data_IF_571218137602
#
_entry.id   IF_571218137602
#
_cell.length_a   1.000
_cell.length_b   1.000
_cell.length_c   1.000
_cell.angle_alpha   90.00
_cell.angle_beta   90.00
_cell.angle_gamma   90.00
#
_symmetry.space_group_name_H-M   'P 1'
#
loop_
_entity.id
_entity.type
_entity.pdbx_description
1 polymer ?
#
# COMPACT_ATOMS: atom_id res chain seq x y z
N UNK A 1 -50.08 6.17 -61.05
CA UNK A 1 -51.26 7.03 -61.15
C UNK A 1 -52.13 7.53 -60.38
N UNK A 2 -52.19 8.01 -59.85
CA UNK A 2 -53.48 8.78 -58.80
C UNK A 2 -53.97 7.98 -57.90
N UNK A 3 -53.71 8.81 -56.34
CA UNK A 3 -54.35 9.22 -55.62
C UNK A 3 -56.36 8.78 -55.43
N UNK A 4 -56.61 7.78 -55.04
CA UNK A 4 -57.97 8.60 -54.12
C UNK A 4 -58.81 8.27 -52.61
N UNK A 5 -58.53 8.72 -52.14
CA UNK A 5 -59.63 8.90 -50.77
C UNK A 5 -60.76 7.84 -50.26
N UNK A 6 -60.76 7.69 -49.39
CA UNK A 6 -61.67 6.57 -48.63
C UNK A 6 -62.51 7.30 -46.97
N UNK A 7 -62.95 8.44 -46.55
CA UNK A 7 -63.83 8.99 -45.32
C UNK A 7 -63.92 7.78 -44.35
N UNK A 8 -63.67 8.66 -43.29
CA UNK A 8 -63.77 9.02 -41.73
C UNK A 8 -64.99 8.12 -41.26
N UNK A 9 -64.15 8.13 -39.98
CA UNK A 9 -64.85 7.82 -38.47
C UNK A 9 -64.39 8.93 -37.42
N UNK A 10 -65.11 9.79 -37.26
CA UNK A 10 -65.02 10.71 -35.92
C UNK A 10 -65.62 9.72 -34.47
N UNK A 11 -63.81 9.82 -33.74
CA UNK A 11 -64.18 9.49 -32.58
C UNK A 11 -64.10 10.98 -31.48
N UNK A 12 -65.29 11.18 -30.97
CA UNK A 12 -65.00 12.60 -29.89
C UNK A 12 -64.79 11.85 -28.74
N UNK A 13 -63.45 12.48 -28.43
CA UNK A 13 -63.06 12.54 -27.04
C UNK A 13 -63.08 13.25 -25.84
N UNK A 14 -64.23 13.15 -25.26
CA UNK A 14 -64.62 14.31 -23.91
C UNK A 14 -63.38 14.60 -22.73
N UNK A 15 -63.09 16.07 -22.42
CA UNK A 15 -62.02 16.20 -21.44
C UNK A 15 -62.68 15.45 -20.33
N UNK A 16 -62.72 14.61 -19.47
CA UNK A 16 -62.30 13.65 -18.30
C UNK A 16 -61.68 14.46 -17.04
N UNK A 17 -62.04 15.41 -16.50
CA UNK A 17 -60.94 15.44 -15.47
C UNK A 17 -60.50 14.88 -14.29
N UNK A 18 -59.50 13.93 -14.50
CA UNK A 18 -58.99 13.20 -13.36
C UNK A 18 -58.84 13.69 -11.89
N UNK A 19 -60.03 13.86 -11.29
CA UNK A 19 -60.16 14.06 -10.02
C UNK A 19 -59.98 12.92 -9.16
N UNK A 20 -58.74 12.03 -8.94
CA UNK A 20 -58.30 11.24 -7.93
C UNK A 20 -56.91 11.17 -7.56
N UNK A 21 -56.97 11.95 -6.73
CA UNK A 21 -55.80 12.31 -5.87
C UNK A 21 -55.72 10.78 -4.76
N UNK A 22 -55.00 9.81 -5.24
CA UNK A 22 -54.89 8.68 -4.63
C UNK A 22 -53.78 8.79 -2.96
N UNK A 23 -54.28 8.52 -1.80
CA UNK A 23 -54.09 9.25 -1.08
C UNK A 23 -52.35 8.47 -0.70
N UNK A 24 -52.17 7.82 -1.51
CA UNK A 24 -50.70 6.84 -1.50
C UNK A 24 -49.49 7.94 -1.98
N UNK A 25 -50.05 8.88 -2.40
CA UNK A 25 -48.90 10.15 -3.53
C UNK A 25 -49.03 11.08 -2.24
N UNK A 26 -50.42 11.50 -1.09
CA UNK A 26 -50.11 12.15 -0.24
C UNK A 26 -49.24 12.27 0.83
N UNK A 27 -49.29 10.49 1.20
CA UNK A 27 -48.66 10.15 2.43
C UNK A 27 -47.28 9.61 1.74
N UNK A 28 -46.46 9.68 0.70
CA UNK A 28 -45.47 9.61 -0.16
C UNK A 28 -44.95 11.04 0.26
N UNK A 29 -45.25 11.92 -0.03
CA UNK A 29 -45.24 13.39 0.06
C UNK A 29 -44.73 14.03 1.50
N UNK A 30 -45.79 13.27 2.28
CA UNK A 30 -45.67 13.70 4.18
C UNK A 30 -44.34 12.76 4.53
N UNK A 31 -44.05 11.71 4.02
CA UNK A 31 -43.06 10.82 4.78
C UNK A 31 -41.42 11.61 3.69
N UNK A 32 -41.62 11.88 2.64
CA UNK A 32 -40.03 12.35 2.06
C UNK A 32 -40.27 13.79 2.85
N UNK A 33 -41.21 14.65 2.95
CA UNK A 33 -40.99 16.05 3.92
C UNK A 33 -40.67 15.75 5.34
N UNK A 34 -41.04 14.39 6.04
CA UNK A 34 -40.82 14.62 6.97
C UNK A 34 -39.22 13.99 7.58
N UNK A 35 -38.93 13.01 6.39
CA UNK A 35 -37.15 12.59 6.52
C UNK A 35 -36.67 13.95 5.88
N UNK A 36 -36.79 14.71 4.71
CA UNK A 36 -35.95 16.03 4.24
C UNK A 36 -36.07 17.25 5.76
N UNK A 37 -37.04 16.95 6.14
CA UNK A 37 -37.14 18.00 7.79
C UNK A 37 -36.47 17.68 8.86
N UNK A 38 -36.40 16.30 8.93
CA UNK A 38 -35.53 15.89 10.00
C UNK A 38 -34.22 15.68 9.65
N UNK A 39 -33.65 15.80 8.59
CA UNK A 39 -32.05 15.46 7.96
C UNK A 39 -31.90 16.87 8.02
N UNK A 40 -32.70 18.22 7.96
CA UNK A 40 -32.01 19.48 8.10
C UNK A 40 -31.95 20.03 9.48
N UNK A 41 -32.95 19.48 10.63
CA UNK A 41 -32.60 19.35 11.81
C UNK A 41 -31.25 18.94 12.24
N UNK A 42 -31.18 17.91 12.18
CA UNK A 42 -29.52 16.84 12.74
C UNK A 42 -28.68 17.68 11.91
N UNK A 43 -28.84 18.30 10.51
CA UNK A 43 -27.65 19.12 9.88
C UNK A 43 -27.33 20.64 10.72
N UNK A 44 -28.94 21.35 10.97
CA UNK A 44 -28.65 22.54 12.29
C UNK A 44 -28.35 22.28 13.37
N UNK A 45 -28.68 21.44 14.21
CA UNK A 45 -28.37 20.57 15.57
C UNK A 45 -27.01 20.27 15.68
N UNK A 46 -26.50 19.42 14.65
CA UNK A 46 -24.98 19.42 14.43
C UNK A 46 -24.13 20.44 13.69
N UNK A 47 -24.40 21.29 13.24
CA UNK A 47 -23.90 22.50 12.76
C UNK A 47 -23.61 23.47 14.70
N UNK A 48 -24.56 23.79 15.38
CA UNK A 48 -24.69 24.16 16.78
C UNK A 48 -23.30 23.56 17.84
N UNK A 49 -23.38 22.28 17.26
CA UNK A 49 -22.40 21.56 18.50
C UNK A 49 -21.13 21.74 17.79
N UNK A 50 -21.06 22.19 16.82
CA UNK A 50 -19.71 22.32 15.58
C UNK A 50 -19.11 23.45 16.53
N UNK A 51 -19.98 24.34 16.33
CA UNK A 51 -19.27 25.91 16.86
C UNK A 51 -19.16 26.73 18.26
N UNK A 52 -18.97 25.19 19.12
CA UNK A 52 -18.66 25.66 20.27
C UNK A 52 -17.91 24.86 20.88
N UNK A 53 -16.70 24.28 20.35
CA UNK A 53 -15.51 23.82 20.58
C UNK A 53 -14.11 24.67 19.36
N UNK A 54 -14.19 25.76 18.83
CA UNK A 54 -13.36 26.34 18.55
C UNK A 54 -12.81 27.77 19.79
N UNK A 55 -12.86 27.43 20.62
CA UNK A 55 -12.03 28.51 21.87
C UNK A 55 -10.69 27.77 21.97
N UNK A 56 -9.76 28.63 20.81
CA UNK A 56 -8.78 28.36 20.88
C UNK A 56 -7.86 28.72 22.15
N UNK A 57 -7.61 28.31 23.44
CA UNK A 57 -6.95 28.82 24.56
C UNK A 57 -5.58 28.86 24.40
N UNK A 58 -5.53 30.39 23.96
CA UNK A 58 -4.25 31.14 23.58
C UNK A 58 -3.32 30.48 25.05
N UNK A 59 -2.89 29.67 25.38
CA UNK A 59 -1.64 29.47 26.62
C UNK A 59 -0.19 30.40 26.12
N UNK A 60 -0.14 31.38 26.59
CA UNK A 60 1.00 32.22 26.63
C UNK A 60 1.85 31.01 27.49
N UNK A 61 2.13 30.30 26.84
CA UNK A 61 3.99 29.80 27.62
C UNK A 61 4.88 30.80 27.78
N UNK A 62 5.27 31.04 28.82
CA UNK A 62 6.02 32.23 29.48
C UNK A 62 7.51 30.80 29.02
N UNK A 63 7.73 30.81 28.25
CA UNK A 63 9.13 29.80 27.72
C UNK A 63 10.44 30.61 28.62
N UNK A 64 10.48 29.96 29.82
CA UNK A 64 11.65 30.47 30.18
C UNK A 64 12.90 29.29 29.66
N UNK A 65 13.46 29.68 28.84
CA UNK A 65 14.75 29.68 28.08
C UNK A 65 15.48 28.42 28.74
N UNK A 66 15.40 27.18 28.95
CA UNK A 66 15.78 25.87 28.70
C UNK A 66 15.78 25.90 27.49
N UNK A 67 16.64 26.17 26.66
CA UNK A 67 17.05 25.57 24.98
C UNK A 67 17.81 23.90 25.65
N UNK A 68 16.67 23.01 26.14
CA UNK A 68 16.82 21.58 25.69
C UNK A 68 17.39 21.63 23.98
N UNK A 69 18.47 21.63 23.76
CA UNK A 69 18.87 21.08 22.47
C UNK A 69 18.30 19.34 22.66
N UNK A 70 17.36 19.35 22.17
CA UNK A 70 16.76 18.33 21.35
C UNK A 70 16.96 17.99 20.08
N UNK A 71 18.44 17.56 20.32
CA UNK A 71 18.81 16.35 19.29
C UNK A 71 18.66 15.95 18.07
N UNK A 72 17.99 16.69 16.87
CA UNK A 72 17.09 15.40 16.10
C UNK A 72 18.59 14.38 15.99
N UNK A 73 19.14 13.58 16.20
CA UNK A 73 19.90 12.85 16.38
C UNK A 73 19.15 11.58 16.09
N UNK A 74 19.97 10.67 15.81
CA UNK A 74 19.81 9.10 16.06
C UNK A 74 19.48 8.87 17.22
N UNK A 75 17.80 7.31 17.51
CA UNK A 75 17.78 7.14 18.19
C UNK A 75 18.99 6.40 19.40
N UNK A 76 19.20 6.44 20.74
CA UNK A 76 20.51 5.90 21.04
C UNK A 76 20.14 4.23 21.24
N UNK A 77 21.31 3.82 21.43
CA UNK A 77 21.18 2.34 20.86
C UNK A 77 20.03 1.28 22.00
N UNK A 78 20.46 1.63 23.44
CA UNK A 78 19.86 1.67 24.44
C UNK A 78 18.70 1.96 23.99
N UNK A 79 17.85 2.48 23.47
CA UNK A 79 16.01 2.44 23.67
C UNK A 79 16.21 1.75 22.45
N UNK A 80 16.53 1.51 21.17
CA UNK A 80 16.69 0.40 20.31
C UNK A 80 16.55 -0.50 20.49
N UNK A 81 17.23 -1.46 21.40
CA UNK A 81 17.95 -2.30 21.82
C UNK A 81 16.50 -2.64 23.16
N UNK A 82 15.97 -1.96 23.67
CA UNK A 82 15.16 -1.95 24.63
C UNK A 82 13.34 -2.06 23.62
N UNK A 83 13.59 -1.53 23.02
CA UNK A 83 12.36 -1.86 21.90
C UNK A 83 12.51 -3.03 21.04
N UNK A 84 13.42 -3.14 20.44
CA UNK A 84 13.51 -5.14 19.88
C UNK A 84 13.34 -5.85 21.19
N UNK A 85 13.68 -6.23 22.25
CA UNK A 85 13.56 -6.64 23.10
C UNK A 85 12.38 -6.85 23.49
N UNK A 86 11.50 -5.97 23.94
CA UNK A 86 10.31 -5.94 24.25
C UNK A 86 9.14 -6.28 23.10
N UNK A 87 9.63 -5.86 21.87
CA UNK A 87 8.39 -6.92 20.70
C UNK A 87 8.85 -7.77 20.37
N UNK A 88 9.99 -8.59 20.56
CA UNK A 88 10.44 -10.00 20.11
C UNK A 88 10.01 -10.78 21.32
N UNK A 89 9.10 -10.14 22.51
CA UNK A 89 8.61 -10.71 23.83
C UNK A 89 7.24 -11.08 23.99
N UNK A 90 6.54 -10.32 22.76
CA UNK A 90 5.38 -10.53 22.83
C UNK A 90 4.37 -11.76 23.25
N UNK A 91 3.57 -11.27 24.15
CA UNK A 91 2.32 -12.78 23.89
C UNK A 91 1.43 -13.18 22.84
N UNK A 92 1.40 -11.74 21.62
CA UNK A 92 0.47 -12.20 20.82
C UNK A 92 1.31 -13.37 19.67
N UNK A 93 0.23 -13.54 18.76
CA UNK A 93 0.04 -15.03 18.29
C UNK A 93 0.91 -14.52 17.02
N UNK A 94 0.84 -13.49 16.29
CA UNK A 94 1.57 -12.85 15.29
C UNK A 94 2.66 -11.94 15.58
N UNK A 95 3.94 -12.03 15.94
CA UNK A 95 4.64 -11.49 16.13
C UNK A 95 5.93 -12.08 15.24
N UNK A 96 6.90 -10.73 14.83
CA UNK A 96 8.25 -11.30 14.01
C UNK A 96 9.36 -11.42 16.01
N UNK A 97 9.71 -12.45 15.83
CA UNK A 97 11.37 -12.99 16.59
C UNK A 97 12.29 -12.01 16.56
N UNK A 98 12.93 -12.06 17.24
CA UNK A 98 13.92 -11.57 17.39
C UNK A 98 15.02 -11.44 16.21
N UNK A 99 15.27 -12.27 15.84
CA UNK A 99 16.35 -12.65 15.25
C UNK A 99 15.61 -12.28 13.50
N UNK A 100 14.58 -11.98 13.38
CA UNK A 100 13.87 -10.85 11.92
C UNK A 100 13.63 -9.56 12.48
N UNK A 101 13.10 -9.17 13.47
CA UNK A 101 13.59 -8.09 13.92
C UNK A 101 14.67 -7.23 13.72
N UNK A 102 15.92 -7.96 14.36
CA UNK A 102 17.07 -7.09 14.53
C UNK A 102 17.61 -7.07 12.75
N UNK A 103 18.01 -7.84 11.89
CA UNK A 103 18.13 -7.00 10.64
C UNK A 103 17.63 -5.92 9.87
N UNK A 104 16.13 -5.75 10.02
CA UNK A 104 15.54 -4.71 9.76
C UNK A 104 15.89 -3.77 10.54
N UNK A 105 16.25 -3.80 11.59
CA UNK A 105 16.76 -2.40 12.69
C UNK A 105 18.07 -2.21 12.14
N UNK A 106 18.81 -3.14 11.87
CA UNK A 106 19.95 -2.59 11.80
C UNK A 106 20.41 -2.13 10.76
N UNK A 107 19.31 -2.63 9.60
CA UNK A 107 19.16 -1.27 8.27
C UNK A 107 18.89 0.16 8.53
N UNK A 108 17.58 0.06 9.37
CA UNK A 108 16.83 0.98 9.42
C UNK A 108 17.93 2.75 10.32
N UNK A 109 18.54 1.51 10.97
CA UNK A 109 19.84 2.26 12.14
C UNK A 109 20.81 3.34 11.02
N UNK A 110 21.29 2.34 10.30
CA UNK A 110 22.05 2.79 9.63
C UNK A 110 21.57 3.46 8.00
N UNK A 111 20.58 3.60 8.04
CA UNK A 111 20.14 4.41 6.87
C UNK A 111 20.12 5.59 7.20
N UNK A 112 20.79 6.50 6.16
CA UNK A 112 20.83 7.76 5.89
C UNK A 112 18.97 8.58 6.12
N UNK A 113 19.20 9.43 7.09
CA UNK A 113 18.10 10.18 7.40
C UNK A 113 17.99 11.48 6.51
N UNK A 114 16.92 11.59 6.25
CA UNK A 114 15.65 10.73 6.67
C UNK A 114 15.58 9.40 5.66
N UNK A 115 15.17 8.50 6.28
CA UNK A 115 14.83 7.24 5.64
C UNK A 115 13.49 7.23 5.46
N UNK A 116 13.68 6.64 4.23
CA UNK A 116 12.35 6.49 3.46
C UNK A 116 12.02 4.97 3.67
N UNK A 117 11.01 4.38 4.52
CA UNK A 117 10.71 3.27 4.95
C UNK A 117 9.18 2.67 4.54
N UNK A 118 8.92 2.10 3.25
CA UNK A 118 7.32 1.50 2.92
C UNK A 118 7.56 -0.07 4.06
N UNK A 119 6.13 -0.11 4.05
CA UNK A 119 5.42 -0.96 4.82
C UNK A 119 4.69 -1.92 4.00
N UNK A 120 4.92 -2.97 3.97
CA UNK A 120 3.56 -3.48 2.70
C UNK A 120 2.99 -4.60 3.95
N UNK A 121 1.64 -4.22 4.75
CA UNK A 121 0.98 -5.18 6.33
C UNK A 121 0.91 -4.10 7.03
N UNK A 122 -0.08 -4.04 7.63
CA UNK A 122 -0.43 -3.40 9.42
C UNK A 122 -0.01 -4.57 10.67
N UNK A 123 0.59 -4.80 11.08
CA UNK A 123 1.48 -6.13 11.84
C UNK A 123 1.50 -5.56 13.34
N UNK A 124 1.45 -6.20 14.10
CA UNK A 124 2.14 -6.37 15.28
C UNK A 124 3.28 -5.12 15.62
N UNK A 125 4.20 -5.47 14.84
CA UNK A 125 5.28 -4.36 14.82
C UNK A 125 5.37 -3.00 14.05
N UNK A 126 3.75 -2.63 13.82
CA UNK A 126 3.76 -1.49 12.79
C UNK A 126 4.02 0.35 13.90
N UNK A 127 4.15 -0.18 15.12
CA UNK A 127 4.45 1.37 15.96
C UNK A 127 6.19 1.08 16.29
N UNK A 128 6.67 -0.44 16.12
CA UNK A 128 7.90 -0.48 16.46
C UNK A 128 8.94 -0.03 15.03
N UNK A 129 8.06 -0.31 13.73
CA UNK A 129 8.74 0.29 12.39
C UNK A 129 8.79 2.04 12.81
N UNK A 130 7.41 2.85 12.64
CA UNK A 130 7.43 3.90 13.14
C UNK A 130 8.53 4.30 14.36
N UNK A 131 8.78 4.03 15.19
CA UNK A 131 9.63 4.52 16.24
C UNK A 131 10.87 3.93 15.63
N UNK A 132 11.66 2.93 15.10
CA UNK A 132 12.61 2.61 14.63
C UNK A 132 13.01 3.54 13.68
N UNK A 133 12.57 4.16 12.41
CA UNK A 133 12.16 5.31 11.69
C UNK A 133 12.24 6.07 11.94
N UNK A 134 13.17 7.02 12.86
CA UNK A 134 12.81 7.99 13.59
C UNK A 134 13.60 8.91 13.10
N UNK A 135 13.08 10.19 12.57
CA UNK A 135 12.79 11.52 11.65
C UNK A 135 12.94 10.45 10.32
N UNK A 136 12.57 9.47 10.19
CA UNK A 136 12.48 9.47 8.59
C UNK A 136 11.22 9.01 8.27
N UNK A 137 10.62 9.21 6.84
CA UNK A 137 9.00 8.76 6.23
C UNK A 137 8.69 7.25 6.75
N UNK A 138 8.05 6.66 6.96
CA UNK A 138 7.07 5.49 7.26
C UNK A 138 6.01 5.51 7.01
N UNK A 139 5.89 4.46 5.13
CA UNK A 139 4.14 4.76 4.98
C UNK A 139 3.83 3.06 5.37
N UNK A 140 2.28 2.79 5.52
CA UNK A 140 2.33 1.71 5.64
C UNK A 140 0.87 1.36 4.25
N UNK A 141 0.64 0.04 4.20
CA UNK A 141 -0.16 -0.13 3.01
C UNK A 141 -1.18 -1.43 3.23
N UNK A 142 -2.29 -1.63 3.65
CA UNK A 142 -2.61 -2.83 4.17
C UNK A 142 -3.91 -3.13 3.49
N UNK A 143 -4.25 -4.93 3.45
CA UNK A 143 -5.82 -4.91 2.11
C UNK A 143 -6.67 -4.49 2.79
N UNK A 144 -7.22 -4.30 4.58
CA UNK A 144 -8.41 -3.77 4.97
C UNK A 144 -8.30 -1.73 5.30
N UNK A 145 -9.34 -1.32 4.32
CA UNK A 145 -9.12 0.27 4.67
C UNK A 145 -10.15 0.15 6.21
N UNK A 146 -10.49 -0.30 6.82
CA UNK A 146 -11.45 -0.14 8.15
C UNK A 146 -9.79 -0.50 9.37
N UNK A 147 -9.49 -1.05 8.70
CA UNK A 147 -8.42 -1.15 9.49
C UNK A 147 -7.01 -0.34 9.66
N UNK A 148 -6.66 0.05 8.55
CA UNK A 148 -5.78 1.16 7.89
C UNK A 148 -6.58 2.37 8.80
N UNK A 149 -8.04 2.85 8.69
CA UNK A 149 -8.56 4.10 9.52
C UNK A 149 -8.67 4.21 10.29
N UNK A 150 -8.92 3.14 11.29
CA UNK A 150 -8.82 2.51 12.61
C UNK A 150 -7.22 2.92 12.96
N UNK A 151 -6.17 2.47 12.80
CA UNK A 151 -4.88 2.45 13.36
C UNK A 151 -4.62 3.97 13.15
N UNK A 152 -5.25 4.84 12.32
CA UNK A 152 -4.83 6.23 11.77
C UNK A 152 -5.44 7.11 13.03
N UNK A 153 -6.42 6.51 13.16
CA UNK A 153 -7.44 7.28 14.30
C UNK A 153 -6.73 6.92 15.78
N UNK A 154 -6.43 5.95 16.07
CA UNK A 154 -5.67 5.43 17.11
C UNK A 154 -4.61 5.86 17.58
N UNK A 155 -3.53 6.18 16.40
CA UNK A 155 -1.96 6.28 16.24
C UNK A 155 -1.94 7.32 15.34
N UNK A 156 -2.33 8.84 15.39
CA UNK A 156 -2.41 10.13 14.54
C UNK A 156 -1.07 10.39 14.04
N UNK A 157 -0.01 9.54 14.39
CA UNK A 157 1.60 9.63 13.74
C UNK A 157 1.87 8.69 12.37
N UNK A 158 0.44 7.23 12.45
CA UNK A 158 0.93 6.61 11.39
C UNK A 158 0.55 6.98 10.16
N UNK A 159 0.98 7.16 8.88
CA UNK A 159 0.71 7.23 7.70
C UNK A 159 0.43 5.96 6.99
N UNK A 160 -1.23 5.41 6.82
CA UNK A 160 -1.46 4.03 6.70
C UNK A 160 -2.58 4.26 5.26
N UNK A 161 -2.53 3.52 4.48
CA UNK A 161 -3.85 3.56 3.31
C UNK A 161 -3.69 2.26 3.19
N UNK A 162 -5.21 1.69 2.76
CA UNK A 162 -5.73 0.27 1.67
C UNK A 162 -5.22 0.38 -0.13
N UNK A 163 -5.25 -0.49 0.28
CA UNK A 163 -5.35 -1.37 -1.38
C UNK A 163 -5.90 -2.78 -2.03
N UNK A 164 -6.11 -2.24 -2.70
CA UNK A 164 -7.22 -3.59 -3.46
C UNK A 164 -5.99 -4.73 -4.13
N UNK A 165 -6.11 -5.58 -3.29
CA UNK A 165 -5.09 -6.78 -4.04
C UNK A 165 -6.06 -7.76 -4.92
N UNK A 166 -5.44 -7.86 -5.76
CA UNK A 166 -6.45 -8.92 -6.99
C UNK A 166 -5.69 -9.99 -7.30
N UNK A 167 -4.51 -10.51 -6.35
CA UNK A 167 -4.14 -11.95 -6.99
C UNK A 167 -5.03 -12.75 -5.87
N UNK A 168 -4.80 -13.89 -6.10
CA UNK A 168 -5.18 -15.39 -5.30
C UNK A 168 -3.60 -15.77 -5.35
N UNK A 169 -3.47 -16.86 -4.13
CA UNK A 169 -2.30 -17.76 -4.40
C UNK A 169 -2.84 -19.04 -4.40
N UNK A 170 -4.11 -19.40 -4.99
CA UNK A 170 -4.19 -20.29 -6.17
C UNK A 170 -3.53 -20.25 -7.10
N UNK A 171 -3.84 -18.75 -7.82
CA UNK A 171 -3.59 -18.51 -9.25
C UNK A 171 -1.74 -18.07 -9.30
N UNK A 172 -1.44 -18.36 -8.25
CA UNK A 172 0.56 -18.19 -8.29
C UNK A 172 1.24 -18.64 -9.48
N UNK A 173 0.93 -19.80 -10.19
CA UNK A 173 1.82 -20.20 -11.46
C UNK A 173 1.80 -19.59 -12.64
N UNK A 174 0.32 -19.26 -12.33
CA UNK A 174 -0.72 -18.31 -13.86
C UNK A 174 -0.30 -17.24 -14.09
N UNK A 175 -0.02 -16.61 -12.58
CA UNK A 175 0.28 -15.34 -12.50
C UNK A 175 1.58 -15.43 -13.17
N UNK A 176 2.78 -15.91 -12.71
CA UNK A 176 4.04 -16.13 -12.82
C UNK A 176 4.04 -16.06 -14.11
N UNK A 177 3.73 -17.14 -14.27
CA UNK A 177 3.59 -17.33 -16.19
C UNK A 177 3.21 -16.59 -17.06
N UNK A 178 2.10 -15.67 -16.87
CA UNK A 178 1.66 -14.27 -17.33
C UNK A 178 2.78 -13.21 -17.29
N UNK A 179 3.21 -12.90 -16.16
CA UNK A 179 4.59 -11.57 -15.84
C UNK A 179 5.65 -11.93 -16.60
N UNK A 180 6.20 -13.37 -16.45
CA UNK A 180 7.43 -13.94 -17.59
C UNK A 180 6.72 -13.09 -18.74
N UNK A 181 5.45 -13.75 -19.47
CA UNK A 181 5.49 -13.57 -20.89
C UNK A 181 5.49 -11.48 -21.63
N UNK A 182 4.82 -11.04 -20.39
CA UNK A 182 4.66 -10.09 -20.42
C UNK A 182 5.80 -8.66 -19.53
N UNK A 183 7.05 -9.65 -19.85
CA UNK A 183 8.12 -8.85 -19.16
C UNK A 183 8.70 -7.88 -20.18
N UNK A 184 8.26 -8.20 -21.36
CA UNK A 184 8.86 -6.86 -22.72
C UNK A 184 7.65 -5.42 -22.87
N UNK A 185 6.55 -6.25 -22.05
CA UNK A 185 5.45 -5.18 -22.13
C UNK A 185 5.09 -4.54 -20.81
N UNK A 186 3.92 -5.10 -19.83
CA UNK A 186 3.21 -4.40 -18.88
C UNK A 186 4.12 -4.98 -17.82
N UNK A 187 4.88 -6.14 -17.65
CA UNK A 187 5.27 -6.23 -16.35
C UNK A 187 6.70 -6.40 -16.31
N UNK A 188 6.94 -5.05 -16.75
CA UNK A 188 8.92 -4.82 -17.02
C UNK A 188 9.45 -4.21 -15.14
N UNK A 189 10.79 -4.37 -15.17
CA UNK A 189 11.42 -4.58 -14.06
C UNK A 189 11.23 -2.75 -13.79
N UNK A 190 11.77 -2.19 -14.30
CA UNK A 190 11.55 -0.46 -14.56
C UNK A 190 10.03 0.07 -15.27
N UNK A 191 8.89 0.59 -14.91
CA UNK A 191 7.68 0.67 -15.00
C UNK A 191 7.07 2.03 -14.46
N UNK A 192 5.91 2.26 -15.21
CA UNK A 192 5.47 3.29 -14.28
C UNK A 192 3.73 2.54 -14.04
N UNK A 193 3.84 2.06 -12.40
CA UNK A 193 3.25 1.13 -11.73
C UNK A 193 1.56 1.80 -11.46
N UNK A 194 1.76 2.85 -11.42
CA UNK A 194 0.34 3.56 -11.48
C UNK A 194 -0.79 3.98 -12.84
N UNK A 195 -0.02 3.56 -14.10
CA UNK A 195 -0.55 2.99 -15.26
C UNK A 195 -0.55 1.70 -15.88
N UNK A 196 0.14 0.82 -14.89
CA UNK A 196 0.58 -0.55 -15.67
C UNK A 196 -0.37 -1.31 -15.73
N UNK A 197 -0.90 -2.39 -16.33
CA UNK A 197 -1.93 -3.04 -16.33
C UNK A 197 -1.54 -4.78 -16.01
N UNK A 198 -0.41 -4.79 -15.40
CA UNK A 198 0.45 -6.03 -15.21
C UNK A 198 -0.17 -6.78 -13.58
N UNK A 199 -0.96 -7.53 -13.76
CA UNK A 199 -1.61 -8.17 -12.26
C UNK A 199 -1.36 -8.29 -11.03
N UNK A 200 0.29 -8.19 -11.50
CA UNK A 200 0.83 -8.24 -10.19
C UNK A 200 1.43 -7.01 -9.79
N UNK A 201 1.03 -5.53 -10.18
CA UNK A 201 1.57 -4.43 -10.42
C UNK A 201 0.80 -3.90 -9.12
N UNK A 202 0.74 -3.20 -8.17
CA UNK A 202 -0.01 -2.50 -7.46
C UNK A 202 -0.35 -1.22 -8.58
N UNK A 203 -1.63 -0.98 -8.53
CA UNK A 203 -1.68 0.34 -9.31
C UNK A 203 -2.78 1.21 -8.69
N UNK A 204 -3.18 1.12 -7.81
CA UNK A 204 -4.11 1.56 -6.73
C UNK A 204 -3.39 2.54 -5.45
N UNK A 205 -2.40 3.07 -5.35
CA UNK A 205 -1.41 3.19 -4.26
C UNK A 205 -1.61 4.85 -4.22
N UNK A 206 -1.84 5.04 -3.12
CA UNK A 206 -1.91 6.79 -3.37
C UNK A 206 -0.49 7.38 -3.73
N UNK A 207 -0.66 8.44 -5.01
CA UNK A 207 0.54 8.92 -6.20
C UNK A 207 1.98 8.87 -5.41
N UNK A 208 1.89 9.49 -4.16
CA UNK A 208 3.11 9.88 -3.59
C UNK A 208 4.23 8.38 -3.11
N UNK A 209 3.33 7.39 -2.81
CA UNK A 209 3.89 5.90 -2.99
C UNK A 209 4.94 5.64 -4.24
N UNK A 210 4.58 6.51 -5.61
CA UNK A 210 5.29 5.70 -6.71
C UNK A 210 6.02 7.04 -7.03
N UNK A 211 6.25 8.16 -6.51
CA UNK A 211 7.24 9.44 -6.69
C UNK A 211 8.88 9.32 -5.74
N UNK A 212 8.09 8.56 -4.31
CA UNK A 212 9.02 8.72 -3.46
C UNK A 212 10.51 7.54 -3.75
N UNK A 213 11.48 7.88 -3.56
CA UNK A 213 13.18 6.93 -3.36
C UNK A 213 12.83 6.47 -2.21
N UNK A 214 12.48 4.89 -2.28
CA UNK A 214 12.49 3.86 -0.53
C UNK A 214 13.72 3.53 -0.77
N UNK A 215 14.43 3.92 0.36
CA UNK A 215 15.54 3.26 0.81
C UNK A 215 15.38 1.66 1.45
N UNK A 216 13.94 1.47 2.54
CA UNK A 216 13.59 0.00 2.77
C UNK A 216 12.58 0.05 2.22
N UNK A 217 12.06 -1.51 1.79
CA UNK A 217 10.61 -1.83 1.59
C UNK A 217 10.42 -3.32 2.48
N UNK A 218 9.71 -3.21 3.13
CA UNK A 218 9.05 -4.57 4.35
C UNK A 218 8.28 -4.75 3.34
N UNK A 219 7.99 -5.95 3.04
CA UNK A 219 6.64 -6.89 2.91
C UNK A 219 6.23 -7.61 3.69
N UNK A 220 5.01 -7.54 4.79
CA UNK A 220 5.00 -8.43 5.83
C UNK A 220 3.44 -8.77 6.01
N UNK A 221 3.07 -8.09 4.99
CA UNK A 221 1.30 -8.45 4.32
C UNK A 221 1.28 -8.49 2.92
N UNK A 222 -0.24 -8.69 2.45
CA UNK A 222 -1.22 -8.71 2.98
C UNK A 222 -1.26 -10.50 3.57
N UNK A 223 -2.24 -10.88 4.01
CA UNK A 223 -2.32 -12.56 4.51
C UNK A 223 -2.59 -13.36 3.30
N UNK A 224 -1.59 -14.59 3.86
CA UNK A 224 -2.02 -15.38 2.79
C UNK A 224 -2.03 -16.58 3.36
N UNK A 225 -2.66 -17.16 4.14
CA UNK A 225 -3.15 -18.30 5.00
C UNK A 225 -3.75 -19.19 3.81
N UNK A 226 -4.74 -18.58 3.18
CA UNK A 226 -5.66 -19.68 2.14
C UNK A 226 -5.52 -19.68 0.67
N UNK A 227 -6.15 -20.35 -0.04
CA UNK A 227 -5.78 -20.77 -1.78
C UNK A 227 -6.76 -18.97 -2.06
N UNK A 228 -7.51 -18.33 -1.90
CA UNK A 228 -8.26 -17.47 -2.30
C UNK A 228 -7.50 -16.13 -1.71
N UNK A 229 -6.72 -15.95 -0.70
CA UNK A 229 -5.96 -15.43 -0.13
C UNK A 229 -5.04 -14.38 -1.03
N UNK A 230 -4.83 -12.97 -1.15
CA UNK A 230 -3.64 -12.14 -1.56
C UNK A 230 -2.93 -12.60 -2.12
N UNK A 231 -2.22 -13.08 -0.85
CA UNK A 231 -0.82 -13.15 -0.49
C UNK A 231 0.37 -11.88 -0.55
N UNK A 232 1.79 -12.66 -0.99
CA UNK A 232 3.06 -11.49 -0.99
C UNK A 232 3.02 -11.04 -2.28
N UNK A 233 2.70 -12.32 -3.09
CA UNK A 233 2.47 -11.75 -4.25
C UNK A 233 2.28 -10.69 -5.35
N UNK A 234 1.75 -9.45 -5.18
CA UNK A 234 1.81 -7.98 -5.30
C UNK A 234 2.45 -7.23 -5.10
N UNK A 235 2.75 -7.29 -3.37
CA UNK A 235 3.61 -6.39 -2.83
C UNK A 235 5.10 -6.52 -3.17
N UNK A 236 5.68 -8.30 -3.24
CA UNK A 236 6.65 -8.17 -3.69
C UNK A 236 7.45 -7.80 -5.51
N UNK A 237 6.50 -8.42 -5.93
CA UNK A 237 7.08 -7.56 -7.45
C UNK A 237 6.71 -6.16 -7.43
N UNK A 238 5.92 -5.49 -6.94
CA UNK A 238 6.16 -3.87 -6.46
C UNK A 238 7.26 -3.52 -5.96
N UNK A 239 7.80 -3.82 -4.94
CA UNK A 239 8.68 -3.60 -4.40
C UNK A 239 9.88 -3.69 -5.18
N UNK A 240 10.25 -4.97 -6.18
CA UNK A 240 10.74 -5.48 -7.06
C UNK A 240 11.00 -4.16 -7.70
N UNK A 241 10.01 -3.37 -8.28
CA UNK A 241 9.75 -2.41 -9.23
C UNK A 241 9.94 -1.06 -9.19
N UNK A 242 9.45 -0.52 -7.40
CA UNK A 242 9.55 0.50 -7.06
C UNK A 242 10.99 1.12 -6.79
N UNK A 243 11.60 -0.52 -5.85
CA UNK A 243 13.55 -0.17 -6.02
C UNK A 243 14.37 0.07 -7.18
N UNK A 244 13.69 -0.48 -8.29
CA UNK A 244 14.28 -0.52 -9.50
C UNK A 244 14.21 0.86 -10.69
N UNK A 245 12.95 0.83 -10.08
CA UNK A 245 12.56 2.57 -10.63
C UNK A 245 13.11 3.83 -9.77
N UNK A 246 13.58 3.94 -8.85
CA UNK A 246 14.03 4.71 -8.45
C UNK A 246 14.85 5.77 -9.47
N UNK A 247 14.47 7.58 -9.14
CA UNK A 247 15.10 8.72 -10.00
C UNK A 247 16.31 9.15 -9.59
N UNK A 248 16.21 8.97 -8.18
CA UNK A 248 17.52 9.94 -6.92
C UNK A 248 17.34 8.87 -5.86
N UNK A 249 17.81 9.32 -5.13
CA UNK A 249 18.56 8.96 -3.63
C UNK A 249 19.69 7.80 -3.74
N UNK A 250 19.72 6.97 -2.86
CA UNK A 250 20.31 5.50 -2.62
C UNK A 250 19.93 5.17 -4.09
N UNK A 251 21.16 4.63 -4.69
CA UNK A 251 20.82 3.38 -5.70
C UNK A 251 20.47 2.14 -5.83
N UNK A 252 20.31 1.74 -3.84
CA UNK A 252 20.21 0.70 -3.41
C UNK A 252 18.75 0.85 -2.64
N UNK A 253 17.90 -0.42 -2.79
CA UNK A 253 17.10 -0.37 -2.12
C UNK A 253 17.20 -1.88 -0.79
N UNK A 254 16.74 -1.52 0.30
CA UNK A 254 16.70 -2.68 1.25
C UNK A 254 15.25 -3.21 1.13
N UNK A 255 15.44 -4.37 0.68
CA UNK A 255 13.67 -5.21 0.30
C UNK A 255 13.63 -6.73 1.34
N UNK A 256 12.53 -6.41 2.08
CA UNK A 256 12.75 -7.73 3.50
C UNK A 256 11.43 -8.10 3.33
N UNK A 257 11.52 -9.81 2.85
CA UNK A 257 10.01 -10.39 2.60
C UNK A 257 9.98 -11.18 3.74
N UNK A 258 9.12 -10.80 4.62
CA UNK A 258 8.49 -12.05 5.36
C UNK A 258 7.91 -13.00 5.23
N UNK A 259 7.21 -13.99 5.92
CA UNK A 259 7.21 -15.45 5.71
C UNK A 259 8.20 -16.14 4.79
N UNK A 260 9.21 -15.97 4.52
CA UNK A 260 10.25 -16.52 3.73
C UNK A 260 10.59 -17.80 3.75
N UNK A 261 9.50 -18.63 3.83
CA UNK A 261 9.93 -19.82 3.89
C UNK A 261 9.86 -20.91 2.84
N UNK A 262 10.03 -22.00 1.96
CA UNK A 262 10.46 -22.40 1.16
C UNK A 262 8.94 -22.56 0.39
N UNK A 263 7.79 -21.65 0.53
CA UNK A 263 6.79 -21.18 -0.12
C UNK A 263 6.92 -20.54 -0.97
N UNK A 264 5.89 -19.93 -1.40
CA UNK A 264 5.39 -18.39 -2.99
C UNK A 264 6.19 -17.40 -3.03
N UNK A 265 6.55 -16.72 -1.18
CA UNK A 265 7.33 -16.01 -1.35
C UNK A 265 8.41 -15.76 -0.88
N UNK A 266 9.35 -17.14 -1.56
CA UNK A 266 11.01 -17.25 -1.69
C UNK A 266 11.00 -17.49 -3.35
N UNK A 267 9.89 -17.87 -4.33
CA UNK A 267 9.84 -18.13 -5.57
C UNK A 267 9.58 -17.01 -6.18
N UNK A 268 8.89 -15.59 -5.47
CA UNK A 268 8.31 -14.88 -6.05
C UNK A 268 9.90 -13.14 -5.78
N UNK A 269 10.48 -13.64 -4.85
CA UNK A 269 11.42 -13.20 -4.28
C UNK A 269 12.32 -13.47 -5.41
N UNK A 270 13.17 -14.29 -5.74
CA UNK A 270 14.16 -15.04 -6.24
C UNK A 270 13.74 -14.57 -7.72
N UNK A 271 12.74 -14.49 -8.38
CA UNK A 271 12.11 -13.89 -9.59
C UNK A 271 12.15 -12.54 -9.83
N UNK A 272 11.73 -11.86 -8.82
CA UNK A 272 11.54 -10.29 -9.31
C UNK A 272 12.08 -9.37 -8.37
N UNK A 273 12.53 -10.03 -7.05
CA UNK A 273 13.92 -9.17 -6.79
C UNK A 273 15.60 -9.93 -6.67
N UNK A 274 15.25 -11.09 -7.38
CA UNK A 274 16.52 -12.04 -7.68
C UNK A 274 17.02 -12.85 -6.45
N UNK A 275 17.47 -13.83 -6.96
CA UNK A 275 18.28 -14.51 -6.05
C UNK A 275 19.66 -14.10 -6.08
N UNK A 276 20.38 -13.30 -6.81
CA UNK A 276 21.40 -12.90 -6.69
C UNK A 276 21.96 -11.33 -5.98
N UNK A 277 20.61 -11.03 -5.48
CA UNK A 277 20.42 -10.05 -4.66
C UNK A 277 20.06 -10.33 -3.03
N UNK A 278 19.63 -11.35 -3.23
CA UNK A 278 19.48 -11.79 -1.77
C UNK A 278 20.75 -11.41 -0.50
N UNK A 279 20.35 -11.53 0.40
CA UNK A 279 21.85 -11.00 0.87
C UNK A 279 22.31 -11.98 2.49
N UNK A 280 21.21 -11.74 2.84
CA UNK A 280 21.25 -12.51 4.43
C UNK A 280 19.42 -13.28 4.23
N UNK A 281 19.19 -14.49 4.74
CA UNK A 281 18.29 -15.21 4.75
C UNK A 281 18.13 -15.80 6.26
N UNK A 282 16.73 -16.00 7.10
CA UNK A 282 16.50 -16.50 8.04
C UNK A 282 15.23 -17.45 7.71
N UNK A 283 14.63 -18.07 8.72
CA UNK A 283 13.75 -19.56 8.30
C UNK A 283 12.12 -18.44 7.75
N UNK A 284 12.33 -17.36 8.61
CA UNK A 284 10.91 -16.58 7.77
C UNK A 284 11.12 -14.97 7.46
N UNK A 285 12.71 -14.82 7.46
CA UNK A 285 12.57 -13.78 6.60
C UNK A 285 13.67 -13.49 5.02
N UNK A 286 13.68 -13.13 4.11
CA UNK A 286 14.42 -13.08 3.15
C UNK A 286 14.73 -11.34 3.37
N UNK A 287 16.34 -11.07 3.24
CA UNK A 287 16.70 -9.53 2.76
C UNK A 287 17.25 -9.59 1.83
N UNK A 288 16.95 -8.52 0.48
CA UNK A 288 17.30 -8.40 -0.55
C UNK A 288 17.64 -7.20 -0.88
N UNK A 289 19.19 -6.98 -1.47
CA UNK A 289 19.61 -5.40 -1.80
C UNK A 289 19.21 -5.01 -3.50
N UNK A 290 18.23 -4.54 -3.58
CA UNK A 290 17.99 -4.41 -5.14
C UNK A 290 18.64 -2.74 -5.70
N UNK A 291 19.48 -3.20 -6.10
CA UNK A 291 19.73 -1.61 -7.20
C UNK A 291 18.66 -1.00 -8.01
N UNK A 292 19.01 0.34 -8.19
CA UNK A 292 18.13 0.54 -9.22
C UNK A 292 18.07 0.46 -11.13
N UNK A 293 17.83 0.63 -11.99
CA UNK A 293 18.04 -0.07 -13.20
C UNK A 293 17.57 0.40 -13.79
N UNK A 294 18.29 0.55 -15.42
CA UNK A 294 18.04 1.36 -16.74
C UNK A 294 16.28 1.14 -17.14
N UNK A 295 15.99 2.29 -17.47
CA UNK A 295 14.26 1.96 -18.56
C UNK A 295 14.18 0.94 -19.86
N UNK A 296 15.40 0.67 -20.33
CA UNK A 296 15.85 -0.08 -21.68
C UNK A 296 16.35 -1.65 -20.97
N UNK A 297 16.09 -1.59 -19.33
CA UNK A 297 16.31 -3.23 -18.87
C UNK A 297 15.20 -4.15 -19.11
N UNK A 298 14.82 -5.18 -19.61
CA UNK A 298 13.49 -5.82 -20.01
C UNK A 298 13.46 -7.18 -19.00
N UNK A 299 14.73 -7.07 -18.23
CA UNK A 299 14.81 -8.62 -17.28
C UNK A 299 15.13 -8.32 -15.73
N UNK A 300 14.73 -8.72 -15.07
CA UNK A 300 14.62 -8.77 -13.40
C UNK A 300 16.33 -9.39 -12.90
N UNK A 301 16.81 -10.08 -13.61
CA UNK A 301 17.38 -10.76 -12.71
C UNK A 301 18.59 -10.97 -14.30
N UNK A 302 19.78 -11.09 -13.84
CA UNK A 302 20.74 -11.66 -14.57
C UNK A 302 20.99 -12.71 -15.13
N UNK A 303 21.22 -13.41 -16.33
CA UNK A 303 20.98 -14.58 -16.60
C UNK A 303 22.49 -15.30 -16.17
N UNK A 304 22.81 -16.08 -15.46
CA UNK A 304 24.14 -16.90 -15.18
C UNK A 304 24.78 -17.03 -16.38
N UNK A 305 24.31 -17.40 -17.19
CA UNK A 305 24.46 -17.74 -18.78
C UNK A 305 25.33 -17.47 -19.54
N UNK A 306 25.48 -15.93 -19.26
CA UNK A 306 26.44 -14.75 -19.89
C UNK A 306 28.39 -14.57 -19.47
N UNK A 307 27.89 -14.33 -18.16
CA UNK A 307 29.11 -14.51 -17.26
C UNK A 307 30.14 -15.75 -17.17
N UNK A 308 29.43 -17.02 -18.16
CA UNK A 308 30.55 -18.07 -18.26
C UNK A 308 31.04 -18.18 -19.74
N UNK A 309 30.92 -16.94 -20.78
CA UNK A 309 31.33 -17.23 -21.94
C UNK A 309 32.35 -15.99 -22.16
N UNK A 310 32.25 -15.04 -21.12
CA UNK A 310 33.31 -13.74 -21.24
C UNK A 310 34.50 -13.91 -20.91
N UNK A 311 34.41 -14.60 -20.07
CA UNK A 311 35.57 -15.37 -18.86
C UNK A 311 35.99 -16.64 -19.60
N UNK A 312 36.28 -17.05 -20.86
CA UNK A 312 36.51 -17.87 -21.36
C UNK A 312 37.62 -17.61 -22.61
N UNK A 313 37.01 -16.36 -22.91
CA UNK A 313 37.61 -15.37 -24.77
C UNK A 313 38.42 -14.95 -23.75
N UNK A 314 38.99 -14.28 -22.86
CA UNK A 314 40.58 -13.89 -22.27
C UNK A 314 41.54 -14.15 -22.10
N UNK A 315 41.96 -15.49 -22.43
CA UNK A 315 42.68 -16.25 -22.43
C UNK A 315 43.27 -17.15 -23.52
N UNK A 316 43.44 -15.94 -24.47
CA UNK A 316 44.25 -16.32 -26.18
C UNK A 316 44.67 -15.16 -27.00
N UNK A 317 45.72 -14.69 -26.03
CA UNK A 317 46.61 -14.05 -26.97
C UNK A 317 47.90 -13.70 -26.49
#
# INVERSE_FOLDING_TARGET
MKNNNGNTKLILLHPYIQKQGSSNRLWLLAFISFFTLAFLLTLIYTRESTATTTAATALTATAIGTSSNFNNGALPTTVINTLLHYASKSNDSFHMPYAELKPISDVLRKCSSPCNLLVFGLTHETLLWKALNHNGRTVFIDENRYYAAYIEELHPEIDAYDVHYTTKMKEAKDLMATAKEQIRNECRPVQNLLFSECKLGLNDLPNHVYEVDWDVILVDGPRGDWPDAPGRISPIFTAGVLARSKKGGNAKTHVFVHDFREGLERVYGDEFLCKENLVEETEFLGHYVVEKMDENCFQFCHNKTESATTSSSSSSS
#
